data_IF_329128797357
#
_entry.id   IF_329128797357
#
_cell.length_a   1.000
_cell.length_b   1.000
_cell.length_c   1.000
_cell.angle_alpha   90.00
_cell.angle_beta   90.00
_cell.angle_gamma   90.00
#
_symmetry.space_group_name_H-M   'P 1'
#
loop_
_entity.id
_entity.type
_entity.pdbx_description
1 polymer ?
#
# COMPACT_ATOMS: atom_id res chain seq x y z
N UNK A 1 -9.18 -5.60 35.77
CA UNK A 1 -7.95 -5.36 35.45
C UNK A 1 -8.02 -5.63 33.77
N UNK A 2 -7.88 -4.97 32.81
CA UNK A 2 -8.08 -5.73 31.76
C UNK A 2 -6.93 -4.25 30.95
N UNK A 3 -5.94 -4.93 30.43
CA UNK A 3 -4.70 -3.80 29.45
C UNK A 3 -5.16 -3.72 27.98
N UNK A 4 -6.11 -2.58 28.44
CA UNK A 4 -5.76 -1.79 26.68
C UNK A 4 -4.45 -0.92 25.95
N UNK A 5 -3.85 -1.21 26.89
CA UNK A 5 -2.32 -0.76 26.49
C UNK A 5 -1.64 -1.21 25.52
N UNK A 6 -1.73 -2.77 24.92
CA UNK A 6 -1.21 -3.46 24.25
C UNK A 6 -1.24 -3.27 22.64
N UNK A 7 -2.86 -3.06 22.18
CA UNK A 7 -2.98 -2.81 20.79
C UNK A 7 -2.88 -1.57 20.32
N UNK A 8 -2.58 -0.44 20.86
CA UNK A 8 -1.70 1.00 20.78
C UNK A 8 -0.23 0.85 19.57
N UNK A 9 0.64 0.02 20.06
CA UNK A 9 2.00 -0.22 19.66
C UNK A 9 2.18 -1.58 18.54
N UNK A 10 1.16 -1.80 17.76
CA UNK A 10 1.18 -2.90 17.46
C UNK A 10 2.07 -2.67 15.75
N UNK A 11 3.37 -2.07 16.06
CA UNK A 11 4.04 -2.43 15.19
C UNK A 11 4.49 -0.84 14.10
N UNK A 12 3.99 0.34 15.07
CA UNK A 12 3.86 1.40 14.99
C UNK A 12 5.57 1.69 14.90
N UNK A 13 6.59 1.42 15.76
CA UNK A 13 7.82 1.37 16.10
C UNK A 13 8.60 0.91 14.58
N UNK A 14 8.48 -0.16 14.03
CA UNK A 14 8.99 -0.79 12.71
C UNK A 14 8.73 0.35 11.43
N UNK A 15 7.49 1.05 11.13
CA UNK A 15 7.26 2.27 10.08
C UNK A 15 8.02 3.48 11.05
N UNK A 16 8.29 3.28 12.13
CA UNK A 16 9.46 4.97 12.26
C UNK A 16 11.32 4.64 11.88
N UNK A 17 11.43 3.14 12.10
CA UNK A 17 12.63 2.62 11.72
C UNK A 17 12.93 2.65 9.83
N UNK A 18 12.06 2.59 9.59
CA UNK A 18 11.69 2.19 7.67
C UNK A 18 11.96 3.63 7.07
N UNK A 19 11.44 4.86 8.18
CA UNK A 19 11.89 6.62 7.40
C UNK A 19 10.41 6.68 7.15
N UNK A 20 9.00 5.96 7.54
CA UNK A 20 7.92 7.08 7.43
C UNK A 20 8.12 8.49 7.79
N UNK A 21 7.23 8.96 6.73
CA UNK A 21 7.02 10.16 6.92
C UNK A 21 5.49 10.76 6.88
N UNK A 22 4.91 10.56 5.95
CA UNK A 22 3.54 10.53 5.76
C UNK A 22 2.45 9.68 5.35
N UNK A 23 1.76 9.36 5.46
CA UNK A 23 0.38 8.28 4.93
C UNK A 23 -1.03 8.81 4.81
N UNK A 24 -1.45 8.09 3.82
CA UNK A 24 -3.09 8.53 3.13
C UNK A 24 -3.56 6.88 3.01
N UNK A 25 -4.41 7.21 4.07
CA UNK A 25 -5.43 5.81 3.74
C UNK A 25 -6.85 6.40 3.88
N UNK A 26 -7.65 5.11 2.53
CA UNK A 26 -8.39 5.87 1.85
C UNK A 26 -9.49 4.23 1.84
N UNK A 27 -10.71 4.36 1.82
CA UNK A 27 -11.48 2.87 1.43
C UNK A 27 -12.80 3.79 0.48
N UNK A 28 -12.74 2.75 -0.64
CA UNK A 28 -13.44 2.72 -1.49
C UNK A 28 -14.54 1.73 -1.67
N UNK A 29 -15.90 2.13 -1.91
CA UNK A 29 -16.85 1.24 -1.75
C UNK A 29 -17.69 1.29 -3.41
N UNK A 30 -17.75 0.11 -3.85
CA UNK A 30 -18.15 0.40 -4.96
C UNK A 30 -19.34 -1.44 -4.83
N UNK A 31 -20.58 -1.28 -5.46
CA UNK A 31 -21.52 -2.29 -5.25
C UNK A 31 -21.24 -3.63 -4.41
N UNK A 32 -21.34 -2.94 -3.26
CA UNK A 32 -20.72 -4.17 -1.99
C UNK A 32 -19.63 -4.17 -1.92
N UNK A 33 -18.72 -4.15 -2.83
CA UNK A 33 -17.06 -4.35 -2.67
C UNK A 33 -16.68 -3.08 -1.87
N UNK A 34 -15.23 -3.67 -1.68
CA UNK A 34 -14.75 -2.35 -0.35
C UNK A 34 -13.26 -2.82 -1.19
N UNK A 35 -12.28 -1.46 -0.92
CA UNK A 35 -10.87 -1.74 -1.32
C UNK A 35 -10.43 -0.87 -0.74
N UNK A 36 -9.48 -1.07 0.56
CA UNK A 36 -8.58 0.04 1.08
C UNK A 36 -7.39 0.03 0.76
N UNK A 37 -7.08 1.26 0.56
CA UNK A 37 -5.87 1.98 0.19
C UNK A 37 -5.03 2.68 0.69
N UNK A 38 -3.57 2.46 1.10
CA UNK A 38 -2.79 2.62 2.17
C UNK A 38 -1.51 3.50 1.35
N UNK A 39 -1.43 4.29 1.36
CA UNK A 39 -0.39 5.23 0.39
C UNK A 39 1.12 5.65 1.45
N UNK A 40 2.07 5.53 1.61
CA UNK A 40 2.92 5.82 2.68
C UNK A 40 4.20 6.60 1.81
N UNK A 41 4.54 7.65 2.35
CA UNK A 41 5.85 8.48 1.82
C UNK A 41 7.24 7.91 2.93
N UNK A 42 8.29 7.37 2.49
CA UNK A 42 8.92 7.14 3.29
C UNK A 42 10.34 7.89 3.00
N UNK A 43 11.36 8.38 3.98
CA UNK A 43 12.58 8.90 3.51
C UNK A 43 13.26 8.68 2.02
N UNK A 44 13.31 7.50 1.73
CA UNK A 44 13.81 8.00 -0.17
C UNK A 44 13.56 6.51 -0.65
N UNK A 45 13.59 6.35 -2.29
CA UNK A 45 13.29 5.26 -2.69
C UNK A 45 13.80 4.12 -2.63
N UNK A 46 14.92 3.81 -1.56
CA UNK A 46 15.40 2.87 -1.28
C UNK A 46 14.69 2.16 0.03
N UNK A 47 14.17 2.69 1.01
CA UNK A 47 13.24 2.88 1.69
C UNK A 47 11.98 2.06 1.28
N UNK A 48 11.28 2.85 0.42
CA UNK A 48 10.28 2.58 -0.56
C UNK A 48 9.86 1.08 -1.23
N UNK A 49 11.31 0.59 -2.22
CA UNK A 49 11.60 -0.60 -2.49
C UNK A 49 11.79 -1.69 -1.16
N UNK A 50 12.00 -1.25 0.62
CA UNK A 50 12.24 -2.57 1.27
C UNK A 50 10.95 -2.41 1.78
N UNK A 51 10.36 -1.42 2.04
CA UNK A 51 8.74 -1.51 2.96
C UNK A 51 7.99 -2.36 1.67
N UNK A 52 7.95 -2.18 0.34
CA UNK A 52 7.30 -2.66 -0.60
C UNK A 52 7.63 -4.25 -0.62
N UNK A 53 8.99 -4.67 -0.85
CA UNK A 53 9.61 -5.82 -0.38
C UNK A 53 9.04 -6.54 0.56
N UNK A 54 8.69 -6.05 1.61
CA UNK A 54 8.60 -6.75 2.94
C UNK A 54 7.31 -6.76 3.24
N UNK A 55 6.63 -6.05 2.54
CA UNK A 55 5.15 -6.18 2.81
C UNK A 55 4.57 -7.47 1.78
N UNK A 56 5.18 -7.17 0.88
CA UNK A 56 4.87 -8.24 -0.24
C UNK A 56 4.64 -10.05 -0.19
N UNK A 57 5.97 -9.42 1.14
CA UNK A 57 6.49 -11.34 1.34
C UNK A 57 7.11 -12.04 0.34
N UNK A 58 6.49 -13.37 0.17
CA UNK A 58 6.70 -14.28 -0.63
C UNK A 58 5.87 -14.82 -1.62
N UNK A 59 6.35 -14.50 -3.04
CA UNK A 59 5.36 -15.09 -3.75
C UNK A 59 4.17 -13.86 -4.86
N UNK A 60 2.93 -13.85 -5.00
CA UNK A 60 2.47 -13.56 -5.57
C UNK A 60 3.00 -13.32 -7.53
N UNK A 61 1.98 -12.24 -8.31
CA UNK A 61 2.35 -12.64 -9.65
C UNK A 61 3.13 -10.61 -9.35
N UNK A 62 4.08 -10.68 -10.41
CA UNK A 62 4.89 -9.50 -10.47
C UNK A 62 4.18 -8.71 -11.59
N UNK A 63 3.89 -7.44 -11.29
CA UNK A 63 2.68 -6.54 -12.53
C UNK A 63 3.57 -4.99 -12.66
N UNK A 64 3.27 -4.67 -14.08
CA UNK A 64 4.25 -3.20 -14.25
C UNK A 64 3.35 -2.49 -13.53
N UNK A 65 3.77 -1.68 -12.27
CA UNK A 65 3.13 -0.84 -11.43
C UNK A 65 4.06 -0.29 -10.92
N UNK A 66 4.74 1.22 -10.49
CA UNK A 66 5.39 1.87 -10.63
C UNK A 66 6.74 1.66 -10.41
N UNK A 67 7.71 1.57 -9.96
CA UNK A 67 9.13 0.32 -10.46
C UNK A 67 9.29 -0.85 -9.81
N UNK A 68 8.10 -1.46 -9.07
CA UNK A 68 8.41 -2.81 -8.68
C UNK A 68 6.76 -3.25 -7.92
N UNK A 69 6.14 -4.10 -8.68
CA UNK A 69 4.59 -4.16 -8.14
C UNK A 69 4.29 -5.66 -7.66
N UNK A 70 3.24 -6.52 -6.80
CA UNK A 70 3.43 -7.75 -7.01
C UNK A 70 1.51 -7.55 -6.64
N UNK A 71 1.25 -8.60 -7.28
CA UNK A 71 -0.31 -9.38 -6.95
C UNK A 71 -0.19 -10.62 -6.56
N UNK A 72 -1.22 -10.20 -5.06
CA UNK A 72 -1.87 -11.62 -4.84
C UNK A 72 -3.10 -11.80 -4.90
N UNK A 73 -3.60 -12.99 -4.37
CA UNK A 73 -5.44 -13.24 -4.40
C UNK A 73 -6.14 -12.25 -4.19
N UNK A 74 -6.04 -11.35 -3.23
CA UNK A 74 -6.85 -9.79 -3.22
C UNK A 74 -6.08 -8.75 -2.43
N UNK A 75 -4.72 -8.70 -2.59
CA UNK A 75 -3.46 -7.71 -2.21
C UNK A 75 -2.78 -7.23 -3.41
N UNK A 76 -2.59 -5.79 -3.69
CA UNK A 76 -1.10 -5.40 -4.22
C UNK A 76 0.05 -4.25 -3.67
N UNK A 77 0.57 -5.03 -3.72
CA UNK A 77 1.51 -3.81 -3.47
C UNK A 77 2.78 -3.03 -4.61
N UNK A 78 2.64 -1.88 -4.41
CA UNK A 78 3.85 -1.38 -5.69
C UNK A 78 4.56 -0.32 -4.88
N UNK A 79 5.66 0.14 -5.45
CA UNK A 79 6.17 1.17 -5.14
C UNK A 79 6.66 2.35 -6.18
N UNK A 80 6.85 3.63 -6.21
CA UNK A 80 7.16 4.40 -7.16
C UNK A 80 7.60 5.26 -6.35
N UNK A 81 9.06 6.13 -7.06
CA UNK A 81 10.23 7.06 -5.95
C UNK A 81 9.79 6.64 -3.96
N UNK A 82 9.44 7.88 -3.30
CA UNK A 82 9.53 7.91 -1.75
C UNK A 82 8.29 6.91 -1.43
N UNK A 83 7.46 6.43 -2.52
CA UNK A 83 6.13 6.35 -1.98
C UNK A 83 6.11 4.62 -2.09
N UNK A 84 5.04 4.09 -1.17
CA UNK A 84 4.80 2.86 -0.84
C UNK A 84 3.48 2.83 -1.34
N UNK A 85 2.90 1.85 -1.79
CA UNK A 85 1.06 1.89 -1.88
C UNK A 85 0.87 0.40 -1.89
N UNK A 86 0.02 0.35 -1.02
CA UNK A 86 -0.96 -1.19 -0.25
C UNK A 86 -2.17 -1.00 -0.86
N UNK A 87 -2.53 -1.80 -1.80
CA UNK A 87 -4.44 -2.30 -1.86
C UNK A 87 -5.12 -3.28 -1.21
N UNK A 88 -6.24 -3.26 -0.56
CA UNK A 88 -6.17 -4.85 0.20
C UNK A 88 -8.07 -4.43 -0.57
N UNK A 89 -8.45 -5.78 -1.31
CA UNK A 89 -9.45 -6.29 -1.17
C UNK A 89 -10.07 -7.36 -0.31
N UNK A 90 -11.20 -7.14 0.08
CA UNK A 90 -11.85 -8.09 1.23
C UNK A 90 -12.16 -10.01 0.43
N UNK A 91 -12.02 -9.85 -1.07
CA UNK A 91 -12.41 -11.42 -2.11
C UNK A 91 -11.41 -10.78 -3.02
N UNK A 92 -11.31 -12.46 -3.64
CA UNK A 92 -10.78 -12.63 -4.67
C UNK A 92 -11.04 -12.40 -5.60
N UNK A 93 -12.43 -12.20 -6.14
CA UNK A 93 -13.65 -11.98 -7.15
C UNK A 93 -12.69 -11.26 -8.41
N UNK A 94 -13.15 -11.59 -9.81
CA UNK A 94 -12.63 -10.52 -10.65
C UNK A 94 -13.02 -9.27 -10.62
N UNK A 95 -14.08 -9.20 -10.01
CA UNK A 95 -14.31 -7.20 -9.60
C UNK A 95 -13.41 -6.65 -9.23
N UNK A 96 -13.39 -7.38 -7.94
CA UNK A 96 -11.99 -6.62 -6.73
C UNK A 96 -10.87 -6.44 -7.24
N UNK A 97 -10.49 -7.35 -8.09
CA UNK A 97 -8.98 -7.53 -8.47
C UNK A 97 -8.99 -6.78 -9.96
N UNK A 98 -9.89 -6.04 -10.70
CA UNK A 98 -10.11 -5.16 -11.41
C UNK A 98 -10.09 -3.88 -10.84
N UNK A 99 -11.16 -3.84 -9.65
CA UNK A 99 -11.22 -2.40 -8.47
C UNK A 99 -9.67 -2.01 -8.30
N UNK A 100 -8.77 -3.32 -7.61
CA UNK A 100 -7.43 -2.73 -6.93
C UNK A 100 -6.60 -2.59 -8.53
N UNK A 101 -7.02 -3.40 -9.67
CA UNK A 101 -5.97 -2.61 -10.61
C UNK A 101 -5.91 -1.05 -10.98
N UNK A 102 -7.67 -0.93 -11.00
CA UNK A 102 -7.89 0.27 -11.50
C UNK A 102 -7.37 1.45 -10.44
N UNK A 103 -7.43 1.48 -9.62
CA UNK A 103 -7.28 2.66 -8.21
C UNK A 103 -5.91 2.47 -8.25
N UNK A 104 -5.07 1.14 -8.18
CA UNK A 104 -3.56 1.22 -8.76
C UNK A 104 -2.70 2.12 -9.85
N UNK A 105 -3.21 2.23 -10.82
CA UNK A 105 -2.66 3.00 -11.90
C UNK A 105 -3.23 4.09 -11.61
N UNK A 106 -4.40 4.35 -11.12
CA UNK A 106 -4.60 5.98 -10.98
C UNK A 106 -4.21 6.68 -9.74
N UNK A 107 -3.63 5.87 -8.96
CA UNK A 107 -2.21 6.46 -7.72
C UNK A 107 -1.14 6.55 -8.43
N UNK A 108 -0.89 5.65 -9.24
CA UNK A 108 0.98 5.50 -10.27
C UNK A 108 1.01 6.69 -10.63
N UNK A 109 -0.02 7.06 -11.38
CA UNK A 109 -0.44 8.36 -12.39
C UNK A 109 -0.72 9.68 -11.70
N UNK A 110 -0.66 8.95 -10.15
CA UNK A 110 -0.17 10.94 -9.30
C UNK A 110 0.72 10.72 -8.52
N UNK A 111 1.27 9.91 -8.05
CA UNK A 111 2.57 9.60 -7.22
C UNK A 111 3.90 10.09 -7.72
N UNK A 112 4.68 10.71 -7.17
CA UNK A 112 5.98 11.48 -7.99
C UNK A 112 5.18 12.46 -9.02
N UNK A 113 4.15 12.99 -9.60
CA UNK A 113 3.81 13.95 -10.26
C UNK A 113 4.26 15.62 -9.27
N UNK A 114 3.72 15.51 -7.98
CA UNK A 114 3.13 16.64 -7.16
C UNK A 114 4.36 16.42 -5.90
N UNK A 115 5.39 16.85 -6.53
CA UNK A 115 6.41 17.59 -5.43
C UNK A 115 6.20 18.90 -5.01
N UNK A 116 5.10 18.79 -3.74
CA UNK A 116 4.57 19.69 -2.95
C UNK A 116 3.62 19.38 -2.36
N UNK A 117 3.78 18.46 -1.57
CA UNK A 117 2.03 17.80 -0.41
C UNK A 117 1.14 17.48 -0.91
N UNK A 118 0.69 16.19 -0.04
CA UNK A 118 -0.52 15.47 -0.02
C UNK A 118 -1.47 16.45 0.72
#
# INVERSE_FOLDING_TARGET
MGHLEILINGGAETYLQLGFQSGLISTFCNRGKRINLEVYEVKDPASASAVCARKAGNGGKPIPLGEAGVLHDYYLHFWKCPFQVTLTGYDSDPETLQGLMTIAKAVEGRIGRETGRL
#
